data_IF_475988630800
#
_entry.id   IF_475988630800
#
_cell.length_a   1.000
_cell.length_b   1.000
_cell.length_c   1.000
_cell.angle_alpha   90.00
_cell.angle_beta   90.00
_cell.angle_gamma   90.00
#
_symmetry.space_group_name_H-M   'P 1'
#
loop_
_entity.id
_entity.type
_entity.pdbx_description
1 polymer ?
#
# COMPACT_ATOMS: atom_id res chain seq x y z
N UNK A 1 -4.20 -81.43 -48.59
CA UNK A 1 -5.10 -80.38 -49.43
C UNK A 1 -6.67 -80.42 -48.41
N UNK A 2 -6.18 -79.53 -47.58
CA UNK A 2 -7.41 -78.72 -46.63
C UNK A 2 -7.04 -76.85 -46.86
N UNK A 3 -6.59 -76.55 -47.80
CA UNK A 3 -6.23 -74.58 -47.77
C UNK A 3 -7.90 -74.26 -48.65
N UNK A 4 -8.92 -74.29 -48.12
CA UNK A 4 -9.90 -73.85 -48.83
C UNK A 4 -11.02 -73.53 -47.91
N UNK A 5 -11.04 -74.78 -46.83
CA UNK A 5 -12.78 -74.71 -46.10
C UNK A 5 -11.96 -73.09 -45.03
N UNK A 6 -10.75 -73.12 -44.71
CA UNK A 6 -10.09 -71.79 -43.43
C UNK A 6 -10.31 -70.48 -44.01
N UNK A 7 -10.29 -70.55 -45.27
CA UNK A 7 -10.48 -68.85 -45.80
C UNK A 7 -12.28 -68.34 -46.11
N UNK A 8 -12.85 -69.62 -46.24
CA UNK A 8 -13.86 -68.88 -46.30
C UNK A 8 -14.80 -68.78 -45.01
N UNK A 9 -14.69 -68.90 -43.83
CA UNK A 9 -14.80 -68.96 -42.22
C UNK A 9 -14.67 -67.26 -41.92
N UNK A 10 -13.01 -66.88 -42.17
CA UNK A 10 -12.89 -65.68 -41.90
C UNK A 10 -13.48 -63.81 -42.92
N UNK A 11 -14.03 -64.39 -43.94
CA UNK A 11 -14.79 -63.25 -44.33
C UNK A 11 -16.27 -62.53 -43.84
N UNK A 12 -17.05 -63.59 -43.30
CA UNK A 12 -17.88 -63.41 -42.42
C UNK A 12 -17.39 -62.44 -41.09
N UNK A 13 -16.84 -62.84 -40.56
CA UNK A 13 -16.34 -62.27 -38.99
C UNK A 13 -15.56 -61.23 -39.20
N UNK A 14 -14.69 -60.90 -40.28
CA UNK A 14 -13.89 -59.51 -40.74
C UNK A 14 -14.92 -58.69 -40.87
N UNK A 15 -15.92 -58.97 -41.71
CA UNK A 15 -17.18 -57.70 -42.52
C UNK A 15 -18.24 -57.79 -40.82
N UNK A 16 -18.33 -58.06 -40.11
CA UNK A 16 -19.02 -58.19 -38.82
C UNK A 16 -18.15 -57.60 -38.01
N UNK A 17 -17.00 -57.52 -37.94
CA UNK A 17 -16.32 -56.64 -36.65
C UNK A 17 -16.06 -55.08 -37.61
N UNK A 18 -16.41 -54.96 -38.70
CA UNK A 18 -16.61 -53.35 -39.62
C UNK A 18 -17.80 -52.69 -38.97
N UNK A 19 -18.85 -53.53 -38.74
CA UNK A 19 -19.84 -53.21 -38.92
C UNK A 19 -20.37 -52.62 -37.58
N UNK A 20 -19.63 -52.97 -36.45
CA UNK A 20 -19.72 -52.62 -34.91
C UNK A 20 -19.13 -51.58 -34.62
N UNK A 21 -18.71 -50.71 -35.22
CA UNK A 21 -17.76 -49.53 -34.54
C UNK A 21 -18.75 -48.19 -34.32
N UNK A 22 -18.53 -47.99 -32.83
CA UNK A 22 -19.61 -46.67 -33.03
C UNK A 22 -18.74 -45.80 -33.05
N UNK A 23 -18.49 -44.45 -33.83
CA UNK A 23 -17.62 -43.48 -34.17
C UNK A 23 -19.29 -42.94 -33.21
N UNK A 24 -18.57 -41.67 -32.21
CA UNK A 24 -20.03 -40.70 -31.43
C UNK A 24 -19.28 -39.18 -32.46
N UNK A 25 -20.31 -39.01 -33.27
CA UNK A 25 -20.44 -38.11 -33.79
C UNK A 25 -21.96 -37.66 -33.46
N UNK A 26 -22.23 -36.47 -32.67
CA UNK A 26 -23.36 -35.69 -32.81
C UNK A 26 -23.54 -35.32 -34.30
N UNK A 27 -24.36 -35.32 -34.83
CA UNK A 27 -25.66 -34.51 -35.11
C UNK A 27 -27.24 -34.93 -35.45
N UNK A 28 -28.11 -34.10 -35.09
CA UNK A 28 -29.37 -34.37 -35.27
C UNK A 28 -30.21 -34.34 -37.20
N UNK A 29 -30.79 -35.06 -37.22
CA UNK A 29 -32.32 -34.79 -37.70
C UNK A 29 -33.16 -36.44 -38.03
N UNK A 30 -34.15 -36.20 -37.90
CA UNK A 30 -35.48 -37.12 -38.50
C UNK A 30 -35.78 -38.18 -39.18
N UNK A 31 -36.26 -39.10 -38.29
CA UNK A 31 -37.49 -40.34 -39.17
C UNK A 31 -37.12 -41.41 -40.12
N UNK A 32 -37.93 -41.85 -40.80
CA UNK A 32 -38.03 -43.25 -39.74
C UNK A 32 -38.20 -44.96 -40.09
N UNK A 33 -37.70 -45.84 -39.59
CA UNK A 33 -37.62 -46.96 -40.34
C UNK A 33 -38.28 -47.80 -39.50
N UNK A 34 -39.46 -48.61 -39.55
CA UNK A 34 -40.15 -49.74 -39.80
C UNK A 34 -39.73 -50.64 -40.63
N UNK A 35 -38.44 -51.11 -40.36
CA UNK A 35 -37.72 -52.46 -41.18
C UNK A 35 -36.59 -52.99 -40.61
N UNK A 36 -36.55 -53.31 -39.00
CA UNK A 36 -35.62 -54.66 -38.39
C UNK A 36 -35.78 -55.52 -38.08
N UNK A 37 -37.37 -55.80 -38.03
CA UNK A 37 -37.79 -56.92 -37.00
C UNK A 37 -38.32 -58.14 -38.30
N UNK A 38 -37.47 -58.34 -39.36
CA UNK A 38 -37.96 -59.36 -40.43
C UNK A 38 -36.53 -59.73 -40.46
N UNK A 39 -35.80 -59.49 -40.34
CA UNK A 39 -34.71 -60.07 -40.42
C UNK A 39 -33.77 -61.08 -39.52
N UNK A 40 -34.82 -60.79 -38.10
CA UNK A 40 -33.98 -61.89 -37.03
C UNK A 40 -34.60 -62.79 -37.27
N UNK A 41 -36.18 -63.43 -37.95
CA UNK A 41 -36.77 -64.29 -37.38
C UNK A 41 -36.75 -65.21 -38.51
N UNK A 42 -35.72 -64.52 -39.85
CA UNK A 42 -35.15 -65.85 -40.82
C UNK A 42 -34.11 -66.55 -40.76
N UNK A 43 -33.24 -66.25 -39.58
CA UNK A 43 -32.13 -66.80 -39.57
C UNK A 43 -32.43 -67.85 -37.99
N UNK A 44 -33.64 -68.15 -37.38
CA UNK A 44 -33.93 -68.99 -36.71
C UNK A 44 -34.24 -70.04 -37.54
N UNK A 45 -35.10 -69.71 -38.17
CA UNK A 45 -35.73 -71.34 -38.85
C UNK A 45 -34.81 -72.26 -39.48
N UNK A 46 -33.31 -71.64 -40.27
CA UNK A 46 -32.94 -72.26 -40.85
C UNK A 46 -31.88 -73.37 -40.03
N UNK A 47 -31.58 -73.43 -38.83
CA UNK A 47 -30.90 -73.52 -37.91
C UNK A 47 -31.81 -74.86 -37.20
N UNK A 48 -33.21 -75.19 -36.86
CA UNK A 48 -33.65 -76.04 -36.86
C UNK A 48 -33.52 -77.28 -37.67
N UNK A 49 -33.91 -76.99 -39.04
CA UNK A 49 -33.98 -77.61 -39.67
C UNK A 49 -32.77 -78.97 -39.84
N UNK A 50 -32.11 -78.28 -39.57
CA UNK A 50 -30.12 -79.33 -39.92
C UNK A 50 -30.25 -80.18 -38.95
N UNK A 51 -30.50 -80.06 -37.82
CA UNK A 51 -30.57 -81.09 -36.53
C UNK A 51 -31.61 -82.14 -36.70
N UNK A 52 -32.36 -82.28 -37.42
CA UNK A 52 -33.50 -83.68 -37.52
C UNK A 52 -33.39 -84.76 -38.78
N UNK A 53 -32.18 -84.94 -39.06
CA UNK A 53 -32.06 -85.73 -40.54
C UNK A 53 -30.68 -86.82 -40.40
N UNK A 54 -30.68 -87.97 -39.41
CA UNK A 54 -29.92 -89.22 -39.85
C UNK A 54 -30.77 -90.47 -39.45
N UNK A 55 -30.21 -91.61 -40.32
CA UNK A 55 -31.17 -92.50 -40.06
C UNK A 55 -30.51 -93.89 -39.58
N UNK A 56 -31.41 -94.57 -39.25
CA UNK A 56 -30.88 -96.14 -38.59
C UNK A 56 -30.29 -97.15 -39.37
N UNK A 57 -30.03 -98.02 -38.90
CA UNK A 57 -29.23 -99.17 -39.01
C UNK A 57 -28.03 -100.08 -37.82
N UNK A 58 -28.61 -101.40 -37.15
CA UNK A 58 -27.91 -101.96 -36.45
C UNK A 58 -27.15 -102.53 -37.15
N UNK A 59 -26.24 -103.73 -36.11
CA UNK A 59 -25.77 -104.88 -36.67
C UNK A 59 -24.93 -105.33 -35.36
N UNK A 60 -25.48 -106.66 -35.29
CA UNK A 60 -24.74 -107.41 -34.04
C UNK A 60 -23.68 -108.57 -34.59
N UNK A 61 -22.75 -108.81 -34.33
CA UNK A 61 -22.54 -110.50 -33.94
C UNK A 61 -21.80 -110.68 -32.64
N UNK A 62 -22.31 -111.56 -31.43
CA UNK A 62 -22.34 -113.17 -31.67
C UNK A 62 -20.92 -113.87 -31.05
N UNK A 63 -20.86 -114.14 -29.78
CA UNK A 63 -20.14 -115.27 -28.70
C UNK A 63 -18.99 -116.13 -29.44
N UNK A 64 -18.04 -116.70 -28.40
CA UNK A 64 -18.13 -116.69 -26.55
C UNK A 64 -16.71 -117.21 -26.36
N UNK A 65 -16.71 -117.79 -25.08
CA UNK A 65 -15.71 -118.47 -24.23
C UNK A 65 -14.26 -117.68 -23.60
N UNK A 66 -15.13 -117.48 -22.40
CA UNK A 66 -13.95 -117.33 -21.44
C UNK A 66 -14.72 -116.30 -19.63
N UNK A 67 -16.05 -116.69 -19.39
CA UNK A 67 -16.78 -116.21 -18.37
C UNK A 67 -16.21 -115.65 -17.46
N UNK A 68 -15.13 -116.27 -16.76
CA UNK A 68 -14.40 -115.75 -15.56
C UNK A 68 -13.08 -114.54 -15.59
N UNK A 69 -12.52 -114.81 -17.23
CA UNK A 69 -11.93 -114.07 -17.14
C UNK A 69 -12.04 -112.29 -17.66
N UNK A 70 -13.40 -112.34 -18.72
CA UNK A 70 -14.20 -110.97 -18.69
C UNK A 70 -14.85 -110.48 -17.32
N UNK A 71 -15.17 -111.38 -16.27
CA UNK A 71 -16.00 -110.88 -15.03
C UNK A 71 -14.94 -110.14 -14.33
N UNK A 72 -13.88 -110.27 -14.56
CA UNK A 72 -12.67 -109.98 -13.45
C UNK A 72 -12.31 -108.59 -14.45
N UNK A 73 -12.17 -108.54 -15.72
CA UNK A 73 -11.68 -107.50 -16.45
C UNK A 73 -13.07 -106.35 -16.10
N UNK A 74 -13.81 -106.70 -15.89
CA UNK A 74 -15.07 -105.51 -15.79
C UNK A 74 -15.09 -105.29 -14.01
N UNK A 75 -14.83 -106.18 -13.35
CA UNK A 75 -14.74 -105.77 -11.62
C UNK A 75 -13.45 -104.70 -11.98
N UNK A 76 -11.89 -104.73 -12.37
CA UNK A 76 -11.43 -104.02 -12.58
C UNK A 76 -11.54 -102.63 -12.78
N UNK A 77 -12.54 -103.13 -14.20
CA UNK A 77 -13.07 -101.36 -14.46
C UNK A 77 -13.85 -100.41 -13.75
N UNK A 78 -14.93 -101.52 -13.18
CA UNK A 78 -15.48 -101.38 -11.81
C UNK A 78 -15.04 -100.36 -11.12
N UNK A 79 -13.34 -100.92 -10.55
CA UNK A 79 -12.62 -100.43 -9.44
C UNK A 79 -11.27 -99.27 -9.51
N UNK A 80 -11.56 -99.11 -10.69
CA UNK A 80 -10.88 -97.87 -11.37
C UNK A 80 -11.68 -96.71 -11.63
N UNK A 81 -13.19 -97.41 -11.89
CA UNK A 81 -14.21 -95.87 -12.02
C UNK A 81 -14.86 -95.62 -10.72
N UNK A 82 -14.82 -96.42 -9.72
CA UNK A 82 -14.40 -96.47 -8.26
C UNK A 82 -13.78 -94.95 -7.63
N UNK A 83 -12.51 -95.18 -8.52
CA UNK A 83 -11.27 -94.74 -7.80
C UNK A 83 -10.89 -93.01 -8.46
N UNK A 84 -11.90 -92.89 -9.71
CA UNK A 84 -11.99 -92.00 -10.40
C UNK A 84 -13.18 -90.60 -10.02
N UNK A 85 -14.06 -91.81 -9.33
CA UNK A 85 -15.77 -91.14 -8.64
C UNK A 85 -14.74 -90.61 -7.26
N UNK A 86 -13.71 -90.92 -6.52
CA UNK A 86 -13.25 -90.57 -5.24
C UNK A 86 -12.07 -88.95 -5.30
N UNK A 87 -11.45 -89.56 -6.73
CA UNK A 87 -10.72 -88.58 -6.91
C UNK A 87 -11.77 -87.31 -7.61
N UNK A 88 -12.40 -87.26 -8.48
CA UNK A 88 -13.31 -86.16 -8.47
C UNK A 88 -14.18 -85.67 -7.27
N UNK A 89 -14.62 -86.12 -6.79
CA UNK A 89 -15.39 -86.33 -5.12
C UNK A 89 -14.29 -85.78 -4.15
N UNK A 90 -13.46 -85.88 -4.07
CA UNK A 90 -11.96 -84.84 -3.72
C UNK A 90 -11.76 -83.93 -4.54
N UNK A 91 -11.98 -83.44 -5.94
CA UNK A 91 -11.43 -82.25 -6.20
C UNK A 91 -12.61 -81.38 -6.28
N UNK A 92 -13.65 -82.10 -6.03
CA UNK A 92 -15.25 -80.98 -6.19
C UNK A 92 -14.83 -80.77 -4.55
N UNK A 93 -14.64 -81.49 -3.61
CA UNK A 93 -14.33 -81.09 -2.40
C UNK A 93 -13.39 -79.70 -1.84
N UNK A 94 -12.26 -79.99 -2.97
CA UNK A 94 -11.40 -79.10 -2.70
C UNK A 94 -11.74 -77.98 -3.54
N UNK A 95 -12.48 -77.89 -4.74
CA UNK A 95 -13.14 -76.76 -5.28
C UNK A 95 -13.85 -75.97 -4.51
N UNK A 96 -14.75 -76.63 -4.29
CA UNK A 96 -16.24 -75.96 -3.04
C UNK A 96 -15.36 -75.34 -2.18
N UNK A 97 -14.10 -75.69 -1.24
CA UNK A 97 -13.41 -75.12 0.01
C UNK A 97 -12.50 -73.42 -1.07
N UNK A 98 -12.68 -73.62 -2.02
CA UNK A 98 -11.73 -72.81 -2.78
C UNK A 98 -12.36 -71.60 -3.33
N UNK A 99 -13.95 -71.78 -3.55
CA UNK A 99 -14.93 -71.41 -3.59
C UNK A 99 -15.42 -70.36 -2.94
N UNK A 100 -15.74 -71.13 -1.54
CA UNK A 100 -15.95 -70.74 -0.18
C UNK A 100 -14.72 -69.55 0.27
N UNK A 101 -14.08 -70.01 0.21
CA UNK A 101 -12.58 -68.99 0.43
C UNK A 101 -12.51 -68.21 -0.18
N UNK A 102 -12.86 -67.46 -1.51
CA UNK A 102 -13.14 -66.76 -2.53
C UNK A 102 -14.47 -65.63 -1.93
N UNK A 103 -15.32 -66.32 -2.04
CA UNK A 103 -16.44 -65.69 -1.53
C UNK A 103 -16.16 -64.96 -0.01
N UNK A 104 -15.44 -65.42 0.94
CA UNK A 104 -15.24 -64.58 2.00
C UNK A 104 -14.16 -63.30 1.56
N UNK A 105 -13.23 -63.47 0.76
CA UNK A 105 -12.45 -62.52 0.53
C UNK A 105 -12.77 -61.16 -0.28
N UNK A 106 -13.90 -61.84 -1.39
CA UNK A 106 -14.69 -60.71 -1.89
C UNK A 106 -15.26 -59.87 -0.74
N UNK A 107 -16.00 -60.60 0.06
CA UNK A 107 -17.34 -59.78 1.04
C UNK A 107 -16.01 -59.15 2.09
N UNK A 108 -14.84 -59.41 1.95
CA UNK A 108 -14.10 -57.71 2.68
C UNK A 108 -13.93 -57.10 1.82
N UNK A 109 -13.43 -57.27 0.84
CA UNK A 109 -13.92 -56.40 -0.68
C UNK A 109 -14.59 -55.10 -0.47
N UNK A 110 -15.45 -55.87 -0.19
CA UNK A 110 -17.10 -55.41 -0.81
C UNK A 110 -16.64 -53.94 0.42
N UNK A 111 -16.73 -54.44 1.88
CA UNK A 111 -16.81 -53.50 3.03
C UNK A 111 -15.82 -52.51 2.65
N UNK A 112 -14.76 -52.66 2.32
CA UNK A 112 -13.59 -52.15 1.99
C UNK A 112 -13.99 -50.71 0.80
N UNK A 113 -14.48 -51.25 -0.01
CA UNK A 113 -14.83 -50.50 -1.69
C UNK A 113 -16.24 -49.67 -0.93
N UNK A 114 -17.04 -49.93 0.17
CA UNK A 114 -17.91 -49.05 0.96
C UNK A 114 -17.53 -48.17 1.55
N UNK A 115 -16.41 -48.34 2.70
CA UNK A 115 -15.42 -47.29 3.43
C UNK A 115 -15.19 -46.66 2.48
N UNK A 116 -14.30 -46.75 1.72
CA UNK A 116 -14.05 -45.52 0.87
C UNK A 116 -15.01 -44.76 -0.05
N UNK A 117 -15.94 -45.08 -0.79
CA UNK A 117 -17.12 -44.31 -1.01
C UNK A 117 -17.76 -44.09 -0.49
N UNK A 118 -17.79 -43.77 0.59
CA UNK A 118 -18.11 -43.25 2.25
C UNK A 118 -17.23 -41.70 2.45
N UNK A 119 -15.81 -42.02 2.32
CA UNK A 119 -15.15 -41.51 2.61
C UNK A 119 -14.74 -40.34 1.10
N UNK A 120 -14.68 -41.29 0.04
CA UNK A 120 -14.74 -39.92 -1.10
C UNK A 120 -16.36 -38.88 -0.83
N UNK A 121 -17.40 -39.98 -0.53
CA UNK A 121 -18.33 -38.54 -0.59
C UNK A 121 -18.60 -37.84 0.62
N UNK A 122 -17.48 -37.87 1.47
CA UNK A 122 -17.35 -36.93 2.71
C UNK A 122 -15.73 -35.96 2.00
N UNK A 123 -15.23 -36.38 1.14
CA UNK A 123 -13.92 -34.93 0.71
C UNK A 123 -14.97 -34.60 -0.42
N UNK A 124 -15.73 -35.37 -0.71
CA UNK A 124 -16.66 -34.54 -1.73
C UNK A 124 -17.68 -32.90 -1.52
N UNK A 125 -18.27 -33.91 -0.20
CA UNK A 125 -19.15 -32.42 0.55
C UNK A 125 -18.43 -31.63 1.38
N UNK A 126 -17.00 -32.20 1.90
CA UNK A 126 -16.26 -30.94 2.28
C UNK A 126 -16.37 -29.77 2.16
N UNK A 127 -15.87 -30.02 0.22
CA UNK A 127 -15.55 -28.80 0.07
C UNK A 127 -16.77 -27.59 -0.32
N UNK A 128 -18.05 -28.53 -0.49
CA UNK A 128 -19.01 -27.56 -0.26
C UNK A 128 -19.66 -27.04 0.98
N UNK A 129 -19.67 -27.75 1.81
CA UNK A 129 -19.94 -26.32 3.00
C UNK A 129 -19.14 -25.73 3.70
N UNK A 130 -17.77 -25.56 3.05
CA UNK A 130 -16.56 -24.50 3.45
C UNK A 130 -16.45 -23.28 2.72
N UNK A 131 -16.70 -23.97 1.73
CA UNK A 131 -16.45 -22.44 0.65
C UNK A 131 -17.63 -21.40 0.94
N UNK A 132 -18.63 -21.51 0.94
CA UNK A 132 -19.98 -20.57 1.25
C UNK A 132 -20.08 -19.38 1.56
N UNK A 133 -19.69 -19.46 3.27
CA UNK A 133 -20.17 -18.94 4.26
C UNK A 133 -18.80 -18.00 4.89
N UNK A 134 -17.50 -18.07 4.57
CA UNK A 134 -16.54 -17.45 5.60
C UNK A 134 -15.29 -16.57 4.95
N UNK A 135 -15.41 -16.72 3.56
CA UNK A 135 -14.12 -16.03 2.90
C UNK A 135 -14.55 -14.84 2.15
N UNK A 136 -15.68 -15.07 1.71
CA UNK A 136 -15.70 -14.13 0.38
C UNK A 136 -16.60 -12.40 0.88
N UNK A 137 -16.87 -12.35 2.04
CA UNK A 137 -17.49 -11.13 2.55
C UNK A 137 -16.47 -10.46 2.87
N UNK A 138 -15.70 -11.03 4.44
CA UNK A 138 -14.88 -9.52 4.66
C UNK A 138 -13.66 -9.44 3.89
N UNK A 139 -13.00 -10.15 3.04
CA UNK A 139 -12.03 -9.34 2.01
C UNK A 139 -13.07 -8.52 0.94
N UNK A 140 -13.83 -8.64 -0.09
CA UNK A 140 -14.85 -7.71 -0.79
C UNK A 140 -14.98 -6.48 -0.04
N UNK A 141 -15.73 -6.55 1.16
CA UNK A 141 -16.09 -5.12 1.77
C UNK A 141 -14.32 -4.28 2.29
N UNK A 142 -13.53 -4.67 2.52
CA UNK A 142 -12.57 -4.58 2.77
C UNK A 142 -11.41 -3.79 1.37
N UNK A 143 -11.78 -4.59 0.19
CA UNK A 143 -10.96 -4.33 -0.91
C UNK A 143 -11.95 -2.88 -2.14
N UNK A 144 -13.26 -2.55 -1.73
CA UNK A 144 -13.84 -1.82 -2.05
C UNK A 144 -13.63 -0.31 -0.94
N UNK A 145 -13.47 -1.10 0.34
CA UNK A 145 -13.23 0.58 1.26
C UNK A 145 -11.90 1.11 0.66
N UNK A 146 -11.56 0.23 0.74
CA UNK A 146 -9.72 0.53 0.35
C UNK A 146 -9.62 1.54 -1.17
N UNK A 147 -10.53 1.18 -2.25
CA UNK A 147 -10.53 1.46 -3.36
C UNK A 147 -11.28 2.67 -3.35
N UNK A 148 -12.39 2.85 -2.59
CA UNK A 148 -13.09 4.36 -2.10
C UNK A 148 -12.01 5.09 -1.57
N UNK A 149 -10.93 4.55 -1.04
CA UNK A 149 -10.09 5.63 -0.10
C UNK A 149 -9.46 6.24 -0.96
N UNK A 150 -8.44 4.77 -2.14
CA UNK A 150 -7.78 5.75 -3.15
C UNK A 150 -8.20 6.51 -3.90
N UNK A 151 -9.63 6.36 -4.58
CA UNK A 151 -10.04 7.42 -5.70
C UNK A 151 -10.06 8.94 -4.78
N UNK A 152 -10.13 8.42 -3.21
CA UNK A 152 -10.37 9.90 -2.09
C UNK A 152 -9.08 10.45 -2.59
N UNK A 153 -8.34 10.03 -2.21
CA UNK A 153 -6.76 10.28 -2.23
C UNK A 153 -6.44 10.70 -3.49
N UNK A 154 -6.44 10.40 -4.61
CA UNK A 154 -6.33 10.68 -5.92
C UNK A 154 -6.96 12.40 -6.62
N UNK A 155 -8.35 12.22 -5.83
CA UNK A 155 -9.12 13.35 -6.09
C UNK A 155 -8.42 14.42 -5.18
N UNK A 156 -7.91 14.70 -3.83
CA UNK A 156 -7.34 15.14 -3.11
C UNK A 156 -5.90 15.74 -3.72
N UNK A 157 -5.09 14.61 -4.05
CA UNK A 157 -3.92 15.20 -4.74
C UNK A 157 -3.57 15.82 -5.90
N UNK A 158 -5.27 15.43 -7.14
CA UNK A 158 -5.40 16.47 -8.51
C UNK A 158 -5.55 17.72 -7.68
N UNK A 159 -6.83 17.82 -6.39
CA UNK A 159 -7.12 19.55 -6.48
C UNK A 159 -5.81 20.19 -5.99
N UNK A 160 -4.70 19.74 -5.01
CA UNK A 160 -3.56 19.91 -4.67
C UNK A 160 -2.55 20.20 -5.76
N UNK A 161 -2.43 19.73 -6.84
CA UNK A 161 -1.61 19.85 -7.87
C UNK A 161 -2.32 20.76 -8.39
N UNK A 162 -3.41 21.47 -8.66
CA UNK A 162 -3.97 22.88 -9.40
C UNK A 162 -3.84 23.87 -8.17
N UNK A 163 -3.62 23.45 -7.44
CA UNK A 163 -3.63 24.44 -6.30
C UNK A 163 -2.07 25.19 -6.19
N UNK A 164 -1.22 23.89 -5.99
CA UNK A 164 0.17 24.48 -6.26
C UNK A 164 0.53 25.12 -7.25
N UNK A 165 -0.18 24.87 -8.66
CA UNK A 165 0.49 25.37 -10.03
C UNK A 165 -0.18 27.17 -10.14
N UNK A 166 -1.51 27.11 -9.11
CA UNK A 166 -2.16 28.57 -8.78
C UNK A 166 -1.12 29.21 -7.76
N UNK A 167 -0.63 28.56 -7.27
CA UNK A 167 0.41 29.52 -6.05
C UNK A 167 1.54 29.97 -6.53
N UNK A 168 2.75 28.77 -7.31
CA UNK A 168 3.37 28.90 -8.25
C UNK A 168 3.11 30.01 -9.34
N UNK A 169 2.05 30.40 -10.07
CA UNK A 169 2.03 31.32 -10.75
C UNK A 169 1.40 32.97 -10.23
N UNK A 170 0.90 32.48 -8.93
CA UNK A 170 1.12 34.47 -8.10
C UNK A 170 2.77 34.59 -7.51
N UNK A 171 3.30 33.37 -6.89
CA UNK A 171 4.38 33.73 -6.35
C UNK A 171 5.28 34.40 -7.76
N UNK A 172 5.35 34.04 -8.61
CA UNK A 172 5.78 34.21 -10.23
C UNK A 172 5.60 35.79 -10.23
N UNK A 173 4.18 36.02 -10.33
CA UNK A 173 3.97 37.85 -10.11
C UNK A 173 4.29 38.70 -9.52
N UNK A 174 4.23 38.05 -8.39
CA UNK A 174 4.47 38.56 -7.21
C UNK A 174 5.79 39.63 -7.12
N UNK A 175 7.08 38.32 -7.48
CA UNK A 175 8.24 38.30 -7.82
C UNK A 175 8.69 39.20 -8.90
N UNK A 176 8.12 39.39 -10.19
CA UNK A 176 8.31 40.60 -11.24
C UNK A 176 7.33 41.37 -10.73
N UNK A 177 7.29 41.93 -9.60
CA UNK A 177 6.73 43.01 -9.54
C UNK A 177 7.53 43.40 -8.54
N UNK A 178 8.28 42.86 -7.82
CA UNK A 178 9.04 43.24 -6.65
C UNK A 178 10.09 43.32 -7.42
N UNK A 179 10.71 42.53 -8.60
CA UNK A 179 12.25 42.70 -8.93
C UNK A 179 11.65 44.83 -9.86
N UNK A 180 10.49 44.89 -10.20
CA UNK A 180 10.19 45.65 -10.98
C UNK A 180 10.44 47.18 -9.72
N UNK A 181 9.80 47.12 -8.64
CA UNK A 181 9.45 47.73 -7.61
C UNK A 181 11.25 48.28 -7.22
N UNK A 182 11.99 47.23 -7.12
CA UNK A 182 13.26 47.28 -6.82
C UNK A 182 14.37 48.11 -8.06
N UNK A 183 13.99 48.15 -9.16
CA UNK A 183 14.95 48.29 -10.11
C UNK A 183 14.27 49.92 -9.91
N UNK A 184 13.35 50.42 -9.69
CA UNK A 184 12.21 51.72 -9.86
C UNK A 184 12.95 52.42 -8.43
N UNK A 185 13.24 51.78 -7.40
CA UNK A 185 13.61 52.51 -6.09
C UNK A 185 15.30 52.31 -6.62
N UNK A 186 15.86 51.61 -6.94
CA UNK A 186 16.89 51.93 -7.46
C UNK A 186 17.75 52.92 -8.07
N UNK A 187 16.60 53.75 -9.46
CA UNK A 187 16.84 54.25 -10.39
C UNK A 187 16.47 55.60 -9.25
N UNK A 188 15.73 55.88 -8.63
CA UNK A 188 15.39 56.97 -7.88
C UNK A 188 16.11 56.89 -6.50
N UNK A 189 17.19 55.90 -5.99
CA UNK A 189 18.15 56.20 -5.05
C UNK A 189 19.30 56.90 -5.89
N UNK A 190 19.59 56.45 -6.82
CA UNK A 190 20.69 57.03 -7.33
C UNK A 190 20.41 58.34 -8.17
N UNK A 191 19.36 59.06 -8.66
CA UNK A 191 18.77 59.93 -8.35
C UNK A 191 18.94 61.21 -7.18
N UNK A 192 18.58 60.47 -6.24
CA UNK A 192 18.39 61.19 -4.79
C UNK A 192 20.55 61.41 -5.24
N UNK A 193 21.30 60.46 -4.75
CA UNK A 193 22.34 60.51 -4.18
C UNK A 193 22.87 61.36 -5.83
N UNK A 194 22.44 61.30 -6.68
CA UNK A 194 23.30 62.56 -8.01
C UNK A 194 22.69 63.94 -7.47
N UNK A 195 21.25 64.05 -6.94
CA UNK A 195 21.05 65.69 -6.54
C UNK A 195 21.81 66.22 -5.33
N UNK A 196 22.19 64.71 -4.26
CA UNK A 196 22.82 65.45 -3.12
C UNK A 196 24.56 65.63 -3.62
N UNK A 197 24.84 64.98 -3.95
CA UNK A 197 26.32 65.29 -4.91
C UNK A 197 26.21 66.84 -5.22
N UNK A 198 25.17 67.27 -5.82
CA UNK A 198 25.16 68.57 -6.98
C UNK A 198 25.28 69.69 -5.71
N UNK A 199 23.87 69.15 -4.54
CA UNK A 199 24.17 70.37 -3.30
C UNK A 199 24.79 70.65 -2.40
N UNK A 200 25.52 69.37 -2.06
CA UNK A 200 26.42 69.11 -0.94
C UNK A 200 27.80 68.76 -1.80
N UNK A 201 28.68 69.58 -1.32
CA UNK A 201 30.05 69.24 -2.31
C UNK A 201 30.93 68.30 -1.05
N UNK A 202 31.21 67.50 -1.58
CA UNK A 202 31.90 66.78 -0.26
C UNK A 202 33.24 67.24 0.19
N UNK A 203 32.86 67.92 1.72
CA UNK A 203 34.49 68.36 2.58
C UNK A 203 34.31 67.92 3.46
N UNK A 204 36.00 67.01 3.03
CA UNK A 204 36.66 65.86 3.85
C UNK A 204 36.53 66.20 5.23
N UNK A 205 35.89 66.36 6.39
CA UNK A 205 36.16 66.60 7.69
C UNK A 205 35.07 65.69 8.78
N UNK A 206 35.57 65.03 9.47
CA UNK A 206 35.24 64.37 10.83
C UNK A 206 33.83 65.20 11.35
N UNK A 207 32.90 64.95 11.25
CA UNK A 207 31.37 65.25 11.56
C UNK A 207 31.40 65.09 13.35
N UNK A 208 31.44 66.20 13.82
CA UNK A 208 30.85 66.36 15.02
C UNK A 208 29.45 66.25 15.36
N UNK A 209 29.23 64.61 15.34
CA UNK A 209 27.98 64.59 15.67
C UNK A 209 27.49 64.51 17.21
N UNK A 210 26.41 65.58 17.13
CA UNK A 210 25.90 65.57 18.62
C UNK A 210 24.38 66.11 18.88
N UNK A 211 24.37 66.44 17.27
CA UNK A 211 22.62 67.50 17.36
C UNK A 211 22.79 66.82 15.80
N UNK A 212 20.93 66.18 15.83
CA UNK A 212 20.57 65.60 14.30
C UNK A 212 20.08 66.53 13.49
N UNK A 213 20.55 67.71 12.80
CA UNK A 213 19.66 68.24 11.61
C UNK A 213 21.49 69.47 11.43
N UNK A 214 21.87 69.39 10.10
CA UNK A 214 22.68 70.01 9.26
C UNK A 214 22.42 71.41 9.68
N UNK A 215 22.76 71.69 10.69
CA UNK A 215 22.70 73.38 11.84
C UNK A 215 24.05 74.07 10.41
N UNK A 216 23.90 75.38 9.78
CA UNK A 216 25.21 75.77 9.49
C UNK A 216 26.00 76.07 10.08
N UNK A 217 27.23 75.95 10.42
CA UNK A 217 28.54 75.74 11.27
C UNK A 217 28.74 77.91 11.60
N UNK A 218 28.30 78.59 10.73
CA UNK A 218 27.80 79.81 10.80
C UNK A 218 26.97 80.10 12.19
N UNK A 219 25.82 79.19 12.05
CA UNK A 219 24.95 79.55 12.84
C UNK A 219 25.03 79.55 14.49
N UNK A 220 25.89 78.37 14.56
CA UNK A 220 26.41 77.66 15.68
C UNK A 220 28.05 78.18 16.61
N UNK A 221 28.52 79.29 15.44
CA UNK A 221 29.11 80.02 16.18
C UNK A 221 29.04 81.46 16.96
N UNK A 222 28.35 81.69 16.43
CA UNK A 222 27.61 82.88 16.73
C UNK A 222 27.31 82.87 18.54
N UNK A 223 26.17 82.12 18.46
CA UNK A 223 25.83 81.67 19.66
C UNK A 223 27.14 81.04 20.94
N UNK A 224 27.83 80.71 20.37
CA UNK A 224 28.89 79.86 21.27
C UNK A 224 29.86 81.35 21.50
N UNK A 225 30.29 81.84 20.61
CA UNK A 225 31.09 82.66 20.73
C UNK A 225 30.45 83.69 21.97
N UNK A 226 29.11 84.33 21.69
CA UNK A 226 28.82 84.97 23.17
C UNK A 226 28.78 84.22 24.05
N UNK A 227 28.41 82.84 24.29
CA UNK A 227 28.11 82.41 25.36
C UNK A 227 29.77 82.21 26.04
N UNK A 228 30.68 81.94 25.64
CA UNK A 228 31.96 82.50 25.78
C UNK A 228 32.02 83.26 26.43
N UNK A 229 31.66 84.75 25.85
CA UNK A 229 32.56 86.13 26.33
C UNK A 229 31.37 85.95 27.90
N UNK A 230 30.19 85.42 27.88
CA UNK A 230 29.65 85.35 29.06
C UNK A 230 29.86 84.62 29.90
N UNK A 231 30.44 83.49 30.25
CA UNK A 231 31.33 82.34 30.78
C UNK A 231 32.74 82.98 31.46
N UNK A 232 33.21 83.77 30.57
CA UNK A 232 34.31 84.54 30.70
C UNK A 232 34.25 85.65 31.57
N UNK A 233 32.97 86.38 31.17
CA UNK A 233 32.51 87.42 32.75
C UNK A 233 32.29 86.92 33.75
N UNK A 234 31.32 86.03 33.49
CA UNK A 234 30.96 85.12 35.24
C UNK A 234 31.92 84.98 35.74
N UNK A 235 32.76 83.88 35.48
CA UNK A 235 34.51 83.69 36.05
C UNK A 235 35.00 84.85 36.70
N UNK A 236 35.42 85.67 36.11
CA UNK A 236 35.98 87.35 36.49
C UNK A 236 34.94 87.61 37.51
N UNK A 237 33.61 87.82 37.56
CA UNK A 237 32.77 88.28 38.52
C UNK A 237 32.63 87.54 39.77
N UNK A 238 32.87 85.85 39.79
CA UNK A 238 32.67 85.52 40.44
C UNK A 238 34.06 85.19 41.55
N UNK A 239 34.83 85.82 40.49
CA UNK A 239 36.44 85.72 41.56
C UNK A 239 36.49 87.35 42.32
N UNK A 240 35.76 88.19 41.57
CA UNK A 240 35.46 89.67 42.51
C UNK A 240 34.72 89.24 43.96
N UNK A 241 33.73 88.37 43.81
CA UNK A 241 32.76 88.12 44.94
C UNK A 241 33.11 87.72 45.52
N UNK A 242 34.51 86.24 45.25
CA UNK A 242 34.86 85.43 46.18
C UNK A 242 35.91 86.55 47.23
N UNK A 243 36.31 87.02 46.82
CA UNK A 243 37.68 88.24 47.11
C UNK A 243 36.94 89.36 48.36
N UNK A 244 35.75 89.91 48.01
CA UNK A 244 35.10 90.75 48.44
C UNK A 244 34.37 89.93 50.01
N UNK A 245 34.19 88.55 49.19
CA UNK A 245 32.89 87.76 50.82
C UNK A 245 33.93 87.67 51.65
N UNK A 246 35.09 86.95 50.96
CA UNK A 246 36.14 86.32 51.71
C UNK A 246 36.74 87.88 53.03
N UNK A 247 37.08 89.19 52.46
CA UNK A 247 37.00 90.62 52.85
C UNK A 247 36.20 90.42 53.96
N UNK A 248 35.07 90.70 53.71
CA UNK A 248 33.71 91.08 54.29
C UNK A 248 33.53 89.54 55.75
N UNK A 249 33.67 87.98 55.06
CA UNK A 249 33.68 87.22 56.47
C UNK A 249 34.93 87.68 57.27
N UNK A 250 35.85 87.77 56.88
CA UNK A 250 37.46 87.67 57.81
C UNK A 250 37.15 89.05 58.79
N UNK A 251 36.75 90.22 58.54
CA UNK A 251 36.35 91.52 59.27
C UNK A 251 35.15 91.70 60.00
N UNK A 252 34.66 90.78 60.25
CA UNK A 252 33.60 90.40 61.16
C UNK A 252 33.44 89.71 61.85
N UNK A 253 33.78 89.80 63.41
CA UNK A 253 33.95 88.82 64.57
C UNK A 253 33.56 87.67 64.63
N UNK A 254 32.50 87.10 63.74
CA UNK A 254 31.52 86.37 64.15
C UNK A 254 31.91 85.23 63.29
N UNK A 255 32.31 85.92 61.67
CA UNK A 255 31.58 85.11 60.84
C UNK A 255 33.60 84.63 59.91
N UNK A 256 34.53 85.03 61.04
CA UNK A 256 35.93 84.85 60.79
C UNK A 256 35.90 82.93 61.00
N UNK A 257 35.72 82.37 61.50
CA UNK A 257 35.76 81.31 61.26
C UNK A 257 35.01 80.36 60.22
N UNK A 258 34.36 81.22 59.39
CA UNK A 258 33.54 80.85 57.97
C UNK A 258 34.85 81.22 56.46
N UNK A 259 35.35 81.92 56.77
CA UNK A 259 36.18 82.85 55.89
C UNK A 259 37.58 81.90 55.42
N UNK A 260 36.83 80.69 55.13
CA UNK A 260 37.97 79.66 54.51
C UNK A 260 37.52 79.76 53.19
N UNK A 261 38.72 79.81 52.28
CA UNK A 261 38.34 79.80 50.78
C UNK A 261 37.56 78.47 50.21
N UNK A 262 37.19 77.38 50.44
CA UNK A 262 36.17 76.37 50.16
C UNK A 262 34.78 76.83 50.12
N UNK A 263 34.39 77.73 51.01
CA UNK A 263 33.64 78.45 51.48
C UNK A 263 33.00 79.66 51.12
N UNK A 264 33.84 80.77 51.13
CA UNK A 264 33.83 82.04 50.02
C UNK A 264 33.62 81.17 48.34
N UNK A 265 34.50 80.72 47.83
CA UNK A 265 34.38 79.69 46.97
C UNK A 265 32.82 79.48 46.80
N UNK A 266 32.04 78.59 47.13
CA UNK A 266 31.06 77.87 47.34
C UNK A 266 29.86 78.88 47.26
N UNK A 267 30.16 80.09 48.42
CA UNK A 267 28.95 81.33 48.66
C UNK A 267 28.88 82.43 47.44
N UNK A 268 30.06 82.50 47.24
CA UNK A 268 30.67 83.63 45.96
C UNK A 268 29.91 82.68 44.42
N UNK A 269 29.62 81.45 43.53
CA UNK A 269 29.37 80.86 43.60
C UNK A 269 27.79 81.14 43.57
N UNK A 270 27.13 80.47 44.56
CA UNK A 270 25.58 80.78 44.71
C UNK A 270 24.99 81.91 44.47
N UNK A 271 26.04 82.86 45.13
CA UNK A 271 25.29 84.38 44.24
C UNK A 271 25.40 84.79 43.28
N UNK A 272 26.57 84.30 42.39
CA UNK A 272 26.57 84.65 40.95
C UNK A 272 25.51 83.94 40.21
N UNK A 273 24.69 82.69 40.55
CA UNK A 273 23.94 81.66 39.71
C UNK A 273 22.79 81.86 40.21
N UNK A 274 22.81 82.10 41.28
CA UNK A 274 21.24 82.50 42.03
C UNK A 274 20.49 83.31 41.45
N UNK A 275 20.82 83.98 41.28
CA UNK A 275 20.14 85.25 39.95
C UNK A 275 19.45 84.54 38.36
N UNK A 276 20.20 83.48 37.96
CA UNK A 276 19.61 82.84 36.72
C UNK A 276 18.75 81.70 37.37
N UNK A 277 18.95 80.86 38.03
CA UNK A 277 18.08 79.93 38.90
C UNK A 277 16.47 80.97 38.94
N UNK A 278 16.45 82.02 39.66
CA UNK A 278 15.05 82.71 40.14
C UNK A 278 14.79 83.37 39.27
N UNK A 279 15.40 83.52 38.14
CA UNK A 279 14.84 84.28 36.87
C UNK A 279 14.12 83.08 36.01
N UNK A 280 14.69 81.98 35.75
CA UNK A 280 14.25 80.56 35.19
C UNK A 280 13.37 80.35 35.87
N UNK A 281 13.18 79.71 37.40
CA UNK A 281 12.16 79.34 37.97
C UNK A 281 10.82 80.13 37.94
N UNK A 282 11.09 81.87 37.73
CA UNK A 282 10.12 82.80 37.24
C UNK A 282 10.00 82.18 36.00
N UNK A 283 10.29 82.93 35.02
CA UNK A 283 9.81 82.64 33.52
C UNK A 283 8.62 81.09 33.72
N UNK A 284 9.57 79.81 34.02
CA UNK A 284 9.18 78.85 34.32
C UNK A 284 7.66 78.72 35.30
N UNK A 285 7.74 79.13 35.91
CA UNK A 285 6.14 79.70 36.65
C UNK A 285 5.52 80.38 36.51
N UNK A 286 5.72 81.30 35.43
CA UNK A 286 4.36 82.55 34.30
C UNK A 286 4.15 81.84 33.30
N UNK A 287 5.22 80.92 32.53
CA UNK A 287 4.74 80.28 31.26
C UNK A 287 4.16 78.97 31.64
N UNK A 288 5.04 78.15 32.70
CA UNK A 288 4.46 77.12 32.60
C UNK A 288 2.91 76.52 32.78
N UNK A 289 2.37 77.58 33.24
CA UNK A 289 0.86 77.52 33.43
C UNK A 289 0.09 77.54 33.09
N UNK A 290 -0.11 77.90 31.25
CA UNK A 290 -0.84 77.59 30.79
C UNK A 290 -0.73 76.68 29.34
N UNK A 291 -1.33 75.28 29.88
CA UNK A 291 -2.02 74.53 29.17
C UNK A 291 -3.42 74.28 29.46
#
# INVERSE_FOLDING_TARGET
MASRAAVALLLPVRLLSLALRPCFSHSSTAAPRRARAAAALLAVAALVSAICAVPDAGTRPVVATGADADADALRSEIEALRLKIAQLESLLEENTKTLNSKASILEEDNKLIEAMECDIQLLIDGPESTKDSKSKSYSAGNIKSMEDEVQQLQQEVSKINKNSDTIESLARDTERRVETLSSEVKKAYRFRKAIRRQYIPDTDRPDVFFLGGSVSRSSISIPYDQFKLFISSTQKFHHKVQVFLHDALESNTYSRCLANEPVTFVLAYLLVVSPMWIAWFLYSWRFGSRK
#
